data_IF_420375200306
#
_entry.id   IF_420375200306
#
_cell.length_a   1.000
_cell.length_b   1.000
_cell.length_c   1.000
_cell.angle_alpha   90.00
_cell.angle_beta   90.00
_cell.angle_gamma   90.00
#
_symmetry.space_group_name_H-M   'P 1'
#
loop_
_entity.id
_entity.type
_entity.pdbx_description
1 polymer ?
#
# COMPACT_ATOMS: atom_id res chain seq x y z
N UNK A 1 -1.19 -4.58 2.55
CA UNK A 1 -2.47 -5.10 2.21
C UNK A 1 -2.67 -5.37 3.64
N UNK A 2 -4.06 -5.49 3.59
CA UNK A 2 -4.75 -5.16 4.70
C UNK A 2 -4.80 -7.11 5.46
N UNK A 3 -4.85 -7.11 6.46
CA UNK A 3 -4.71 -8.86 7.38
C UNK A 3 -5.55 -10.12 6.74
N UNK A 4 -6.67 -9.36 6.57
CA UNK A 4 -7.62 -10.72 6.18
C UNK A 4 -7.42 -10.85 4.78
N UNK A 5 -6.81 -9.98 4.05
CA UNK A 5 -6.63 -10.83 2.70
C UNK A 5 -5.67 -11.64 2.86
N UNK A 6 -3.97 -11.54 3.45
CA UNK A 6 -2.85 -12.19 3.81
C UNK A 6 -3.35 -13.38 4.00
N UNK A 7 -4.09 -13.50 5.22
CA UNK A 7 -4.97 -14.88 5.74
C UNK A 7 -5.49 -15.54 4.98
N UNK A 8 -6.17 -15.09 3.90
CA UNK A 8 -6.69 -15.94 3.09
C UNK A 8 -5.93 -16.51 1.38
N UNK A 9 -5.24 -15.44 1.47
CA UNK A 9 -3.92 -15.23 0.35
C UNK A 9 -3.05 -16.72 0.66
N UNK A 10 -2.41 -16.37 1.81
CA UNK A 10 -1.62 -17.55 2.86
C UNK A 10 -2.11 -18.93 2.74
N UNK A 11 -3.36 -18.36 3.27
CA UNK A 11 -4.07 -19.80 3.29
C UNK A 11 -4.51 -20.46 1.93
N UNK A 12 -4.50 -20.01 1.26
CA UNK A 12 -5.13 -20.78 -0.20
C UNK A 12 -3.48 -21.01 -1.09
N UNK A 13 -2.48 -20.52 -0.97
CA UNK A 13 -1.03 -21.24 -1.22
C UNK A 13 -1.09 -21.95 -1.07
N UNK A 14 -1.24 -22.22 0.78
CA UNK A 14 -0.38 -23.18 1.13
C UNK A 14 -1.16 -24.67 1.00
N UNK A 15 -2.61 -24.60 0.97
CA UNK A 15 -3.63 -25.55 1.20
C UNK A 15 -3.56 -26.01 -0.47
N UNK A 16 -2.74 -25.19 -1.60
CA UNK A 16 -2.95 -25.59 -3.05
C UNK A 16 -1.64 -26.38 -3.29
N UNK A 17 -0.61 -26.67 -2.75
CA UNK A 17 0.46 -26.78 -2.51
C UNK A 17 0.90 -27.83 -1.76
N UNK A 18 -0.08 -27.68 -0.82
CA UNK A 18 0.07 -29.20 0.32
C UNK A 18 -0.89 -30.56 -0.23
N UNK A 19 -0.51 -31.67 0.47
CA UNK A 19 -1.32 -32.54 -0.11
C UNK A 19 -2.61 -32.73 0.52
N UNK A 20 -3.08 -33.43 -0.12
CA UNK A 20 -4.91 -33.06 0.01
C UNK A 20 -5.24 -33.68 1.39
N UNK A 21 -4.42 -34.58 2.06
CA UNK A 21 -4.97 -35.40 3.48
C UNK A 21 -4.59 -34.03 4.34
N UNK A 22 -3.33 -33.02 4.35
CA UNK A 22 -3.38 -31.93 4.82
C UNK A 22 -3.94 -30.68 4.98
N UNK A 23 -5.07 -30.51 4.06
CA UNK A 23 -5.82 -29.68 3.76
C UNK A 23 -6.14 -28.43 4.80
N UNK A 24 -6.84 -28.76 5.56
CA UNK A 24 -7.16 -28.05 7.31
C UNK A 24 -6.10 -27.34 7.81
N UNK A 25 -5.12 -28.11 7.66
CA UNK A 25 -3.45 -27.75 8.33
C UNK A 25 -3.31 -26.67 7.43
N UNK A 26 -2.96 -26.93 6.44
CA UNK A 26 -2.36 -26.08 5.30
C UNK A 26 -3.01 -24.45 5.12
N UNK A 27 -4.40 -24.74 5.12
CA UNK A 27 -5.28 -23.34 5.11
C UNK A 27 -4.79 -22.64 5.98
N UNK A 28 -4.73 -23.50 7.61
CA UNK A 28 -4.53 -22.42 9.05
C UNK A 28 -3.00 -21.77 9.32
N UNK A 29 -2.39 -23.02 8.80
CA UNK A 29 -0.78 -22.80 8.70
C UNK A 29 -0.20 -21.86 7.54
N UNK A 30 -1.11 -21.70 6.21
CA UNK A 30 -0.91 -21.23 5.53
C UNK A 30 -1.36 -19.65 5.93
N UNK A 31 -2.45 -19.32 6.58
CA UNK A 31 -2.83 -17.68 7.18
C UNK A 31 -2.12 -17.21 8.15
N UNK A 32 -1.60 -18.11 9.32
CA UNK A 32 -0.62 -18.27 10.10
C UNK A 32 0.68 -17.47 9.40
N UNK A 33 1.73 -18.04 8.54
CA UNK A 33 3.18 -17.92 8.23
C UNK A 33 2.35 -16.77 7.11
N UNK A 34 1.67 -15.93 6.39
CA UNK A 34 1.97 -15.16 5.94
C UNK A 34 1.12 -13.84 6.50
N UNK A 35 0.54 -14.56 8.07
CA UNK A 35 0.50 -13.00 8.57
C UNK A 35 2.44 -12.13 9.96
N UNK A 36 3.19 -13.84 9.65
CA UNK A 36 4.28 -13.75 10.20
C UNK A 36 4.71 -12.14 9.97
N UNK A 37 4.98 -11.80 8.73
CA UNK A 37 6.13 -10.92 8.45
C UNK A 37 5.38 -9.47 9.34
N UNK A 38 4.26 -9.19 8.98
CA UNK A 38 3.43 -8.31 10.15
C UNK A 38 3.52 -8.39 11.43
N UNK A 39 3.64 -9.21 12.01
CA UNK A 39 3.76 -9.16 13.35
C UNK A 39 5.19 -8.17 13.72
N UNK A 40 5.98 -7.49 13.18
CA UNK A 40 7.09 -6.45 13.30
C UNK A 40 6.31 -5.22 14.16
N UNK A 41 4.92 -5.11 14.07
CA UNK A 41 4.04 -4.02 14.61
C UNK A 41 4.24 -3.89 15.70
N UNK A 42 4.21 -5.40 16.64
CA UNK A 42 4.61 -5.83 17.77
C UNK A 42 5.89 -4.98 18.50
N UNK A 43 6.96 -5.44 18.07
CA UNK A 43 8.03 -5.14 18.66
C UNK A 43 8.32 -3.77 18.37
N UNK A 44 7.78 -2.92 16.81
CA UNK A 44 8.33 -1.34 16.94
C UNK A 44 7.47 -0.78 17.53
N UNK A 45 5.96 -0.77 17.76
CA UNK A 45 5.24 0.00 18.69
C UNK A 45 5.66 -0.04 20.12
N UNK A 46 7.04 -0.93 20.85
CA UNK A 46 7.64 -0.56 22.22
C UNK A 46 9.17 0.37 22.01
N UNK A 47 9.56 0.69 20.78
CA UNK A 47 10.31 1.86 20.77
C UNK A 47 9.96 3.13 20.68
N UNK A 48 8.73 3.30 20.52
CA UNK A 48 8.34 4.98 20.86
C UNK A 48 8.46 6.14 20.21
N UNK A 49 8.93 6.17 19.10
CA UNK A 49 9.49 6.46 17.75
C UNK A 49 8.18 6.22 16.27
N UNK A 50 7.33 7.27 16.34
CA UNK A 50 6.28 6.95 15.18
C UNK A 50 6.67 6.60 14.05
N UNK A 51 7.96 7.58 13.91
CA UNK A 51 8.53 7.89 12.13
C UNK A 51 9.72 6.72 11.85
N UNK A 52 10.07 6.24 13.22
CA UNK A 52 10.40 4.70 13.16
C UNK A 52 9.60 3.62 12.76
N UNK A 53 8.28 3.51 13.54
CA UNK A 53 6.80 2.66 13.37
C UNK A 53 6.81 2.17 12.01
N UNK A 54 6.72 3.67 11.73
CA UNK A 54 5.76 3.62 10.41
C UNK A 54 6.98 3.32 9.24
N UNK A 55 8.31 3.58 9.27
CA UNK A 55 9.58 3.56 8.25
C UNK A 55 10.37 2.21 8.15
N UNK A 56 10.32 1.54 9.48
CA UNK A 56 11.04 0.54 9.76
C UNK A 56 10.09 -0.96 9.23
N UNK A 57 8.48 -0.40 9.66
CA UNK A 57 7.50 -1.45 9.52
C UNK A 57 7.57 -1.90 8.02
N UNK A 58 7.59 -3.15 7.75
CA UNK A 58 8.15 -3.62 6.52
C UNK A 58 8.84 -3.38 5.55
N UNK A 59 10.33 -3.51 6.56
CA UNK A 59 11.56 -3.81 6.67
C UNK A 59 12.11 -4.92 6.71
N UNK A 60 13.29 -5.34 7.41
CA UNK A 60 13.91 -6.29 7.69
C UNK A 60 12.99 -7.94 7.35
N UNK A 61 11.58 -7.77 8.41
CA UNK A 61 10.68 -9.00 7.91
C UNK A 61 10.12 -9.38 6.68
N UNK A 62 10.30 -7.93 5.84
CA UNK A 62 9.38 -8.03 4.51
C UNK A 62 10.49 -8.48 3.36
N UNK A 63 11.87 -8.30 3.87
CA UNK A 63 13.14 -8.69 3.03
C UNK A 63 12.99 -10.37 2.58
N UNK A 64 13.21 -10.40 1.30
CA UNK A 64 13.42 -10.86 0.10
C UNK A 64 15.15 -12.19 0.52
N UNK A 65 15.82 -11.05 0.84
CA UNK A 65 17.10 -12.06 1.93
C UNK A 65 16.87 -12.35 2.83
N UNK A 66 15.86 -12.35 3.80
CA UNK A 66 15.88 -12.55 5.37
C UNK A 66 14.83 -14.08 4.97
N UNK A 67 13.79 -13.75 4.78
CA UNK A 67 12.31 -14.82 4.76
C UNK A 67 12.90 -16.19 4.30
N UNK A 68 13.69 -15.98 3.32
CA UNK A 68 14.30 -17.22 3.10
C UNK A 68 14.63 -18.39 3.93
N UNK A 69 15.66 -17.68 4.91
CA UNK A 69 16.37 -18.26 5.99
C UNK A 69 14.92 -18.64 6.83
N UNK A 70 14.21 -17.89 7.06
CA UNK A 70 13.07 -17.96 8.34
C UNK A 70 12.33 -19.40 7.97
N UNK A 71 12.12 -19.22 6.39
CA UNK A 71 11.30 -20.41 6.06
C UNK A 71 12.11 -21.64 6.24
N UNK A 72 13.14 -21.70 5.75
CA UNK A 72 14.36 -23.13 6.07
C UNK A 72 13.92 -23.42 7.60
N UNK A 73 14.23 -22.13 8.49
CA UNK A 73 14.21 -22.49 9.72
C UNK A 73 13.19 -23.42 10.32
N UNK A 74 12.08 -22.15 10.28
CA UNK A 74 10.90 -23.14 10.03
C UNK A 74 10.35 -24.26 9.99
N UNK A 75 10.55 -24.36 8.37
CA UNK A 75 10.79 -26.06 8.02
C UNK A 75 11.20 -26.93 8.41
N UNK A 76 12.94 -27.12 9.08
CA UNK A 76 13.24 -27.22 9.22
C UNK A 76 13.29 -28.09 10.72
N UNK A 77 12.50 -27.20 11.82
CA UNK A 77 12.48 -27.18 12.94
C UNK A 77 10.96 -28.24 12.89
N UNK A 78 10.22 -27.66 11.74
CA UNK A 78 8.89 -28.60 11.98
C UNK A 78 9.02 -30.18 11.04
N UNK A 79 10.36 -30.25 10.29
CA UNK A 79 10.49 -31.62 9.82
C UNK A 79 10.88 -32.64 11.01
N UNK A 80 11.91 -31.70 11.94
CA UNK A 80 12.86 -32.83 13.11
C UNK A 80 11.27 -33.49 14.12
N UNK A 81 10.12 -32.82 13.94
CA UNK A 81 8.73 -33.34 14.83
C UNK A 81 8.18 -34.85 14.25
N UNK A 82 8.70 -34.72 12.94
CA UNK A 82 8.45 -36.58 12.74
C UNK A 82 6.46 -36.37 12.42
N UNK A 83 5.76 -34.68 12.33
CA UNK A 83 4.30 -35.19 11.97
C UNK A 83 4.19 -34.26 10.09
N UNK A 84 3.10 -34.04 9.76
CA UNK A 84 2.79 -33.57 8.63
C UNK A 84 3.76 -32.79 7.47
N UNK A 85 4.81 -31.99 8.19
CA UNK A 85 6.22 -31.70 7.41
C UNK A 85 7.09 -32.84 7.46
N UNK A 86 7.49 -33.53 8.15
CA UNK A 86 8.28 -34.42 7.70
C UNK A 86 7.54 -35.52 6.75
N UNK A 87 5.76 -35.66 6.87
CA UNK A 87 5.65 -36.49 5.86
C UNK A 87 6.15 -36.40 4.23
N UNK A 88 5.45 -35.27 4.45
CA UNK A 88 5.86 -34.33 2.68
C UNK A 88 6.71 -33.29 2.91
N UNK A 89 7.81 -33.20 3.13
CA UNK A 89 9.04 -32.40 3.31
C UNK A 89 8.97 -31.35 2.33
N UNK A 90 9.20 -31.63 0.94
CA UNK A 90 9.22 -30.55 -0.05
C UNK A 90 8.01 -30.17 -0.27
N UNK A 91 6.92 -30.94 -0.34
CA UNK A 91 5.46 -29.54 -0.51
C UNK A 91 5.28 -28.96 0.48
N UNK A 92 6.10 -29.15 1.65
CA UNK A 92 5.70 -28.39 3.32
C UNK A 92 6.57 -27.06 2.71
N UNK A 93 8.13 -27.67 2.89
CA UNK A 93 9.29 -26.34 2.44
C UNK A 93 8.23 -25.38 1.42
N UNK A 94 7.71 -25.51 0.20
CA UNK A 94 7.39 -24.71 -0.74
C UNK A 94 6.03 -24.02 -0.42
N UNK A 95 5.20 -24.84 0.50
CA UNK A 95 4.15 -23.95 1.19
C UNK A 95 4.50 -23.23 1.91
N UNK A 96 5.53 -23.18 2.38
CA UNK A 96 6.20 -22.19 4.05
C UNK A 96 7.57 -21.27 3.15
N UNK A 97 7.88 -21.60 2.24
CA UNK A 97 8.43 -20.35 1.73
C UNK A 97 7.92 -19.56 0.50
N UNK A 98 6.97 -20.04 -0.14
CA UNK A 98 6.07 -19.31 -0.70
C UNK A 98 5.21 -18.38 0.30
N UNK A 99 4.22 -18.82 0.73
CA UNK A 99 3.87 -17.83 1.90
C UNK A 99 4.18 -17.52 2.25
N UNK A 100 5.71 -17.49 2.88
CA UNK A 100 6.76 -16.26 3.48
C UNK A 100 7.04 -15.07 2.21
N UNK A 101 6.85 -15.58 1.07
CA UNK A 101 7.71 -14.55 -0.07
C UNK A 101 6.80 -13.75 -0.28
N UNK A 102 4.98 -14.31 -0.56
CA UNK A 102 4.19 -13.79 -1.51
C UNK A 102 3.33 -12.80 -0.53
N UNK A 103 3.82 -12.98 0.99
CA UNK A 103 3.31 -11.62 1.47
C UNK A 103 3.78 -10.04 1.08
N UNK A 104 5.25 -9.98 1.31
CA UNK A 104 5.70 -8.73 1.00
C UNK A 104 5.36 -8.55 -0.55
N UNK A 105 5.65 -9.65 -1.72
CA UNK A 105 5.19 -9.43 -2.58
C UNK A 105 3.67 -8.39 -2.86
N UNK A 106 2.58 -8.94 -2.32
CA UNK A 106 1.32 -7.92 -2.38
C UNK A 106 1.47 -7.10 -2.00
N UNK A 107 2.41 -6.77 -1.34
CA UNK A 107 2.69 -5.92 0.00
C UNK A 107 3.15 -4.57 -0.63
N UNK A 108 3.97 -4.72 -1.83
CA UNK A 108 4.46 -4.00 -2.94
C UNK A 108 3.60 -3.33 -3.90
N UNK A 109 2.43 -4.31 -4.40
CA UNK A 109 1.21 -3.50 -4.84
C UNK A 109 0.38 -2.78 -4.58
N UNK A 110 1.05 -2.39 -2.61
CA UNK A 110 0.40 -1.51 -2.44
C UNK A 110 0.65 0.09 -2.23
N UNK A 111 0.56 1.38 -2.33
CA UNK A 111 1.15 2.56 -1.90
C UNK A 111 2.17 2.65 -0.80
N UNK A 112 2.02 2.01 0.12
CA UNK A 112 2.75 1.84 1.67
C UNK A 112 4.16 1.82 1.04
N UNK A 113 5.10 1.20 0.51
CA UNK A 113 6.00 1.03 0.49
C UNK A 113 6.65 -0.21 1.27
N UNK A 114 7.07 -1.22 0.44
CA UNK A 114 7.91 -2.75 0.88
C UNK A 114 8.74 -2.41 0.57
N UNK A 115 10.31 -2.85 1.71
CA UNK A 115 11.60 -2.75 1.69
C UNK A 115 11.97 -4.26 1.02
N UNK A 116 11.65 -4.79 0.10
CA UNK A 116 11.88 -6.24 -0.65
C UNK A 116 13.36 -6.93 -0.64
N UNK A 117 13.88 -5.94 -0.94
CA UNK A 117 15.57 -5.98 -0.80
C UNK A 117 16.03 -5.41 0.05
N UNK A 118 15.86 -5.30 1.28
CA UNK A 118 16.66 -4.45 3.00
C UNK A 118 17.26 -5.82 3.02
N UNK A 119 18.89 -5.37 3.14
CA UNK A 119 19.38 -4.03 4.00
C UNK A 119 19.87 -2.94 2.78
N UNK A 120 19.60 -3.62 1.80
CA UNK A 120 19.90 -2.73 0.59
C UNK A 120 19.77 -1.20 0.49
N UNK A 121 20.51 0.13 0.43
CA UNK A 121 19.62 1.15 0.56
C UNK A 121 18.78 2.06 -0.57
N UNK A 122 17.82 0.88 -1.18
CA UNK A 122 16.74 1.60 -1.94
C UNK A 122 15.27 1.87 -1.56
N UNK A 123 15.04 2.94 -1.90
CA UNK A 123 13.91 3.17 -1.42
C UNK A 123 12.76 1.98 -1.75
N UNK A 124 11.68 2.10 -0.46
CA UNK A 124 10.63 0.86 -0.59
C UNK A 124 9.88 0.90 -1.18
N UNK A 125 9.86 -0.55 -2.13
CA UNK A 125 9.30 -0.84 -3.70
C UNK A 125 7.32 -0.59 -3.13
N UNK A 126 6.66 0.31 -4.03
CA UNK A 126 5.10 0.86 -4.05
C UNK A 126 4.60 1.09 -5.66
N UNK A 127 4.13 -0.29 -6.02
CA UNK A 127 3.73 -0.14 -7.14
C UNK A 127 2.51 0.39 -7.43
N UNK A 128 1.89 0.49 -6.03
CA UNK A 128 0.31 1.37 -5.89
C UNK A 128 -0.69 1.16 -6.62
N UNK A 129 -0.62 -0.59 -7.18
CA UNK A 129 -1.63 -0.86 -8.00
C UNK A 129 -3.17 -1.37 -7.52
N UNK A 130 -3.25 -1.53 -6.13
CA UNK A 130 -4.04 -2.19 -5.08
C UNK A 130 -4.04 -0.88 -3.49
N UNK A 131 -5.59 -1.29 -4.25
CA UNK A 131 -5.51 -0.72 -2.18
C UNK A 131 -5.55 -1.48 -0.98
N UNK A 132 -4.90 -1.09 -0.01
CA UNK A 132 -4.78 -1.56 1.19
C UNK A 132 -5.71 -2.62 1.28
N UNK A 133 -7.36 -2.11 1.11
CA UNK A 133 -8.14 -3.01 1.27
C UNK A 133 -9.04 -3.17 0.20
N UNK A 134 -9.39 -4.37 -0.42
CA UNK A 134 -10.03 -4.82 -1.62
C UNK A 134 -10.34 -5.80 -1.28
N UNK A 135 -12.25 -5.91 -1.40
CA UNK A 135 -12.69 -7.09 -1.34
C UNK A 135 -12.66 -7.78 -2.31
N UNK A 136 -13.16 -6.84 -3.31
CA UNK A 136 -12.83 -7.56 -4.43
C UNK A 136 -11.73 -8.94 -4.97
N UNK A 137 -10.62 -7.96 -4.39
CA UNK A 137 -9.09 -8.74 -4.07
C UNK A 137 -9.69 -10.23 -3.34
N UNK A 138 -9.31 -9.73 -2.52
CA UNK A 138 -9.67 -10.70 -1.08
C UNK A 138 -11.13 -11.92 -1.34
N UNK A 139 -12.10 -11.37 -2.02
CA UNK A 139 -12.79 -12.50 -1.73
C UNK A 139 -12.77 -13.69 -2.73
N UNK A 140 -12.19 -13.87 -3.98
CA UNK A 140 -11.55 -15.07 -4.52
C UNK A 140 -11.10 -16.26 -3.58
N UNK A 141 -9.65 -15.60 -2.61
CA UNK A 141 -9.48 -16.62 -1.99
C UNK A 141 -10.00 -16.89 -0.45
N UNK A 142 -10.87 -16.20 -0.53
CA UNK A 142 -11.69 -16.44 0.75
C UNK A 142 -12.92 -17.68 0.28
N UNK A 143 -13.20 -17.13 -0.96
CA UNK A 143 -14.20 -18.52 -1.44
C UNK A 143 -13.90 -20.04 -1.61
N UNK A 144 -12.39 -19.77 -2.18
CA UNK A 144 -11.65 -20.90 -2.37
C UNK A 144 -11.12 -21.31 -0.79
N UNK A 145 -10.85 -20.66 -0.26
CA UNK A 145 -10.26 -21.48 1.66
C UNK A 145 -11.50 -22.02 1.64
N UNK A 146 -12.95 -21.37 1.94
CA UNK A 146 -13.88 -22.16 2.28
C UNK A 146 -14.53 -23.09 1.64
N UNK A 147 -14.41 -23.35 0.64
CA UNK A 147 -14.88 -24.31 -0.72
C UNK A 147 -13.78 -25.48 0.38
N UNK A 148 -12.46 -25.31 0.04
CA UNK A 148 -11.25 -26.39 0.34
C UNK A 148 -11.22 -26.52 2.08
N UNK A 149 -11.91 -25.73 2.75
CA UNK A 149 -12.07 -26.09 4.50
C UNK A 149 -13.52 -27.38 4.27
N UNK A 150 -14.45 -27.31 3.30
CA UNK A 150 -15.26 -28.05 3.50
C UNK A 150 -15.24 -29.65 2.07
N UNK A 151 -14.61 -29.30 1.42
CA UNK A 151 -14.49 -30.37 0.10
C UNK A 151 -13.20 -30.93 0.70
N UNK A 152 -12.25 -31.02 1.25
CA UNK A 152 -11.28 -31.57 1.78
C UNK A 152 -10.60 -32.42 0.86
N UNK A 153 -10.66 -33.38 1.20
CA UNK A 153 -9.54 -34.09 -0.36
C UNK A 153 -10.48 -34.43 -1.70
N UNK A 154 -11.40 -33.93 -1.63
CA UNK A 154 -12.24 -33.70 -3.13
C UNK A 154 -11.89 -33.41 -4.39
N UNK A 155 -11.56 -33.45 -5.45
CA UNK A 155 -10.81 -32.57 -6.77
C UNK A 155 -11.17 -31.53 -6.67
N UNK A 156 -12.87 -31.28 -6.72
CA UNK A 156 -13.27 -29.88 -6.65
C UNK A 156 -12.54 -29.35 -5.63
N UNK A 157 -12.22 -28.83 -4.60
CA UNK A 157 -11.07 -28.54 -3.67
C UNK A 157 -9.82 -27.77 -4.11
N UNK A 158 -9.13 -28.58 -4.81
CA UNK A 158 -8.04 -28.35 -5.57
C UNK A 158 -8.73 -27.29 -6.85
N UNK A 159 -9.63 -27.49 -7.50
CA UNK A 159 -10.00 -26.66 -8.28
C UNK A 159 -10.59 -25.18 -8.08
N UNK A 160 -10.87 -25.03 -6.90
CA UNK A 160 -11.27 -24.17 -6.25
C UNK A 160 -10.15 -22.78 -5.90
N UNK A 161 -9.50 -24.11 -5.50
CA UNK A 161 -7.61 -23.20 -4.82
C UNK A 161 -7.23 -22.74 -6.02
N UNK A 162 -7.39 -23.76 -7.02
CA UNK A 162 -6.57 -23.13 -8.33
C UNK A 162 -7.57 -21.97 -8.93
N UNK A 163 -8.23 -21.79 -9.18
CA UNK A 163 -9.47 -20.79 -9.23
C UNK A 163 -9.46 -19.66 -8.54
N UNK A 164 -9.26 -19.55 -7.05
CA UNK A 164 -9.15 -18.40 -6.52
C UNK A 164 -7.40 -17.76 -6.64
N UNK A 165 -6.70 -18.88 -7.09
CA UNK A 165 -5.22 -18.32 -7.60
C UNK A 165 -5.54 -17.67 -8.47
N UNK A 166 -6.09 -17.72 -9.48
CA UNK A 166 -6.26 -17.75 -10.68
C UNK A 166 -7.19 -16.30 -11.13
N UNK A 167 -7.79 -16.35 -10.43
CA UNK A 167 -8.19 -14.90 -10.31
C UNK A 167 -8.02 -14.11 -9.50
N UNK A 168 -7.34 -14.02 -9.12
CA UNK A 168 -6.40 -13.27 -7.63
C UNK A 168 -5.44 -12.43 -8.14
N UNK A 169 -4.66 -13.40 -9.39
CA UNK A 169 -3.30 -13.14 -10.28
C UNK A 169 -3.92 -12.06 -11.54
N UNK A 170 -5.15 -13.07 -11.83
CA UNK A 170 -6.10 -12.25 -12.95
C UNK A 170 -6.01 -10.63 -12.48
N UNK A 171 -6.61 -10.30 -11.08
CA UNK A 171 -7.33 -9.29 -10.62
C UNK A 171 -5.81 -8.27 -10.27
N UNK A 172 -4.94 -8.83 -10.32
CA UNK A 172 -3.33 -8.17 -9.94
C UNK A 172 -3.05 -7.45 -11.52
N UNK A 173 -3.41 -8.12 -12.33
CA UNK A 173 -3.16 -7.99 -13.77
C UNK A 173 -3.82 -6.73 -14.39
N UNK A 174 -5.16 -7.12 -14.27
CA UNK A 174 -6.06 -5.90 -14.41
C UNK A 174 -5.67 -4.58 -13.95
N UNK A 175 -4.92 -4.42 -12.73
CA UNK A 175 -5.06 -3.40 -11.86
C UNK A 175 -3.78 -3.04 -12.44
N UNK A 176 -3.00 -3.60 -12.93
CA UNK A 176 -1.89 -2.91 -13.62
C UNK A 176 -2.34 -2.28 -15.02
N UNK A 177 -3.18 -3.06 -16.11
CA UNK A 177 -3.43 -2.60 -16.80
C UNK A 177 -4.03 -1.15 -16.70
N UNK A 178 -5.31 -1.24 -15.69
CA UNK A 178 -6.25 0.06 -15.00
C UNK A 178 -5.40 1.28 -14.80
N UNK A 179 -4.13 1.13 -14.25
CA UNK A 179 -2.81 1.55 -13.61
C UNK A 179 -2.11 2.73 -14.92
N UNK A 180 -2.06 1.66 -15.81
CA UNK A 180 -1.16 1.95 -16.86
C UNK A 180 -2.45 3.17 -17.61
N UNK A 181 -4.10 3.06 -17.99
CA UNK A 181 -4.25 3.93 -18.43
C UNK A 181 -4.39 5.15 -18.06
N UNK A 182 -4.71 5.19 -16.21
CA UNK A 182 -4.55 6.44 -15.68
C UNK A 182 -3.32 6.92 -15.97
N UNK A 183 -1.88 6.38 -15.66
CA UNK A 183 -1.04 6.98 -16.02
C UNK A 183 -0.90 7.79 -17.01
N UNK A 184 -0.91 7.45 -18.19
CA UNK A 184 -0.86 8.20 -19.67
C UNK A 184 -1.94 9.00 -19.36
N UNK A 185 -3.32 8.75 -18.90
CA UNK A 185 -4.03 10.14 -19.26
C UNK A 185 -3.61 11.35 -18.14
N UNK A 186 -3.03 11.03 -17.30
CA UNK A 186 -2.10 11.75 -16.20
C UNK A 186 -0.82 12.68 -17.04
N UNK A 187 0.00 11.33 -17.03
CA UNK A 187 0.72 12.28 -18.21
C UNK A 187 0.49 13.08 -19.10
N UNK A 188 -0.20 12.47 -20.30
CA UNK A 188 -0.99 14.02 -21.17
C UNK A 188 -1.72 15.45 -20.64
N UNK A 189 -2.63 15.11 -19.41
CA UNK A 189 -3.11 16.40 -18.56
C UNK A 189 -2.00 17.01 -17.96
N UNK A 190 -0.65 16.48 -17.44
CA UNK A 190 0.62 17.03 -16.90
C UNK A 190 1.01 17.76 -17.69
N UNK A 191 1.23 17.38 -18.91
CA UNK A 191 2.19 17.53 -19.87
C UNK A 191 1.53 19.00 -20.27
N UNK A 192 0.35 19.63 -20.53
CA UNK A 192 -0.70 20.78 -20.91
C UNK A 192 0.03 21.61 -19.47
N UNK A 193 0.23 21.65 -18.61
CA UNK A 193 0.52 22.00 -17.22
C UNK A 193 2.12 22.45 -17.11
N UNK A 194 2.96 22.10 -18.20
CA UNK A 194 4.63 22.21 -18.03
C UNK A 194 4.74 21.04 -16.69
N UNK A 195 4.39 20.05 -16.40
CA UNK A 195 4.77 19.22 -15.52
C UNK A 195 4.83 17.95 -15.91
N UNK A 196 5.57 17.63 -17.01
CA UNK A 196 5.63 16.31 -18.09
C UNK A 196 6.68 15.61 -17.28
N UNK A 197 7.27 15.93 -16.69
CA UNK A 197 8.71 15.33 -16.05
C UNK A 197 8.70 15.27 -14.26
N UNK A 198 7.53 16.16 -13.48
CA UNK A 198 6.86 16.07 -12.26
C UNK A 198 6.96 13.99 -11.89
N UNK A 199 7.86 14.51 -10.48
CA UNK A 199 7.62 13.34 -9.50
C UNK A 199 6.28 12.74 -9.45
N UNK A 200 6.10 12.00 -9.55
CA UNK A 200 4.23 11.40 -9.16
C UNK A 200 4.11 9.81 -9.29
N UNK A 201 2.96 9.71 -8.59
CA UNK A 201 2.39 8.41 -8.24
C UNK A 201 1.05 8.28 -8.60
N UNK A 202 0.24 7.22 -8.54
CA UNK A 202 -0.84 6.87 -8.63
C UNK A 202 -1.40 5.69 -7.71
N UNK A 203 -2.73 5.54 -7.53
CA UNK A 203 -3.12 4.86 -6.13
C UNK A 203 -4.60 4.35 -6.51
N UNK A 204 -5.02 3.33 -6.69
CA UNK A 204 -6.54 3.48 -6.94
C UNK A 204 -7.02 3.96 -5.35
N UNK A 205 -8.34 4.22 -5.50
CA UNK A 205 -9.14 4.83 -4.93
C UNK A 205 -9.80 3.60 -3.29
N UNK A 206 -10.15 3.96 -1.96
CA UNK A 206 -10.74 2.85 -1.53
C UNK A 206 -11.28 1.62 -1.99
N UNK A 207 -11.31 0.49 -1.28
CA UNK A 207 -12.01 -0.76 -2.18
C UNK A 207 -12.38 -0.94 -3.69
N UNK A 208 -11.81 -0.11 -4.44
CA UNK A 208 -11.97 -0.77 -5.88
C UNK A 208 -10.55 -0.42 -6.91
N UNK A 209 -10.76 -1.14 -8.05
CA UNK A 209 -9.67 -0.13 -9.09
C UNK A 209 -10.09 0.38 -10.37
N UNK A 210 -11.33 0.51 -10.11
CA UNK A 210 -12.22 1.62 -10.93
C UNK A 210 -11.77 3.33 -10.81
N UNK A 211 -11.78 3.94 -9.77
CA UNK A 211 -11.10 5.17 -9.71
C UNK A 211 -9.99 5.44 -8.49
N UNK A 212 -9.37 6.19 -9.46
CA UNK A 212 -7.99 6.32 -9.00
C UNK A 212 -7.60 7.69 -8.80
N UNK A 213 -6.50 8.27 -7.50
CA UNK A 213 -5.85 9.23 -7.73
C UNK A 213 -4.85 9.74 -8.08
N UNK A 214 -3.92 10.24 -8.28
CA UNK A 214 -2.71 11.29 -8.97
C UNK A 214 -2.58 12.11 -8.19
N UNK A 215 -1.05 12.41 -7.78
CA UNK A 215 0.15 13.15 -7.02
C UNK A 215 0.51 13.35 -8.19
N UNK A 216 1.02 14.91 -8.46
CA UNK A 216 2.08 15.17 -8.69
C UNK A 216 2.95 16.37 -7.89
N UNK A 217 4.01 16.07 -7.84
CA UNK A 217 5.23 17.28 -6.95
C UNK A 217 5.39 18.56 -7.72
N UNK A 218 5.46 19.48 -7.36
CA UNK A 218 5.35 20.82 -8.02
C UNK A 218 6.29 21.72 -7.14
N UNK A 219 7.32 22.75 -7.70
CA UNK A 219 8.09 23.52 -7.33
C UNK A 219 7.39 24.41 -5.63
N UNK A 220 6.23 24.39 -5.67
CA UNK A 220 5.44 24.82 -4.85
C UNK A 220 4.78 24.17 -3.64
N UNK A 221 5.01 23.02 -4.16
CA UNK A 221 3.77 21.98 -3.31
C UNK A 221 3.62 20.30 -4.44
N UNK A 222 2.15 20.53 -4.25
CA UNK A 222 1.88 19.44 -5.24
C UNK A 222 0.55 20.32 -6.12
N UNK A 223 0.39 18.92 -6.69
CA UNK A 223 -1.46 18.84 -7.99
C UNK A 223 -1.74 17.38 -7.32
N UNK A 224 -3.46 17.00 -7.43
CA UNK A 224 -4.06 16.06 -6.93
C UNK A 224 -5.21 15.79 -8.15
N UNK A 225 -5.09 14.89 -8.71
CA UNK A 225 -6.60 14.74 -9.37
C UNK A 225 -6.89 13.37 -9.70
N UNK A 226 -8.14 12.80 -9.68
CA UNK A 226 -9.01 12.07 -9.64
C UNK A 226 -9.34 11.78 -11.08
N UNK A 227 -9.15 10.01 -11.22
CA UNK A 227 -9.71 9.58 -12.92
C UNK A 227 -10.84 7.97 -12.47
N UNK A 228 -11.86 8.56 -12.86
CA UNK A 228 -12.49 7.21 -12.87
C UNK A 228 -12.82 6.65 -14.81
N UNK A 229 -12.11 5.11 -14.61
CA UNK A 229 -11.71 4.15 -15.59
C UNK A 229 -13.32 4.30 -16.39
N UNK A 230 -14.32 4.10 -15.53
CA UNK A 230 -15.89 4.06 -15.79
C UNK A 230 -16.20 5.03 -17.04
N UNK A 231 -16.48 6.43 -16.65
CA UNK A 231 -16.89 7.54 -17.09
C UNK A 231 -16.18 8.63 -17.43
N UNK A 232 -15.26 9.03 -17.16
CA UNK A 232 -14.47 9.77 -17.47
C UNK A 232 -13.55 10.00 -19.02
N UNK A 233 -13.79 10.89 -20.01
CA UNK A 233 -13.40 10.51 -21.46
C UNK A 233 -12.66 11.78 -21.30
N UNK A 234 -12.89 12.97 -20.41
CA UNK A 234 -11.97 14.14 -21.04
C UNK A 234 -10.34 14.29 -20.27
N UNK A 235 -9.70 15.72 -20.28
CA UNK A 235 -8.21 15.24 -19.85
C UNK A 235 -8.68 15.63 -18.54
N UNK A 236 -8.02 14.85 -17.89
CA UNK A 236 -7.92 14.84 -16.51
C UNK A 236 -7.76 16.42 -15.66
N UNK A 237 -8.23 16.08 -14.84
CA UNK A 237 -8.50 17.72 -13.73
C UNK A 237 -7.62 17.51 -12.50
N UNK A 238 -6.72 18.85 -12.05
CA UNK A 238 -5.52 18.74 -11.31
C UNK A 238 -6.10 20.01 -10.39
N UNK A 239 -6.20 19.66 -9.05
CA UNK A 239 -6.57 20.74 -7.63
C UNK A 239 -4.91 21.48 -7.79
N UNK A 240 -4.68 22.21 -7.01
CA UNK A 240 -3.24 22.57 -7.10
C UNK A 240 -3.36 23.19 -5.25
N UNK A 241 -2.53 22.40 -4.39
CA UNK A 241 -1.85 22.77 -3.44
C UNK A 241 -0.58 23.25 -2.56
N UNK A 242 -0.81 23.67 -2.04
CA UNK A 242 0.86 24.77 -1.42
C UNK A 242 1.24 23.73 -0.54
N UNK A 243 2.51 24.04 0.09
CA UNK A 243 3.54 23.30 0.42
C UNK A 243 4.38 23.91 0.77
N UNK A 244 4.86 24.09 2.36
CA UNK A 244 5.85 25.06 3.13
C UNK A 244 7.34 24.88 2.63
N UNK A 245 7.73 24.43 1.67
CA UNK A 245 9.07 24.16 0.24
C UNK A 245 10.17 24.75 1.11
N UNK A 246 9.89 25.73 1.58
CA UNK A 246 11.32 26.83 2.46
C UNK A 246 11.42 25.80 3.60
N UNK A 247 10.40 25.84 4.62
CA UNK A 247 10.67 25.53 5.85
C UNK A 247 11.07 23.79 5.78
N UNK A 248 10.86 23.12 4.34
CA UNK A 248 10.90 21.76 4.30
C UNK A 248 12.57 21.67 4.18
N UNK A 249 13.00 22.61 3.11
CA UNK A 249 14.34 22.51 2.48
C UNK A 249 15.30 23.16 3.65
N UNK A 250 14.72 24.15 5.17
CA UNK A 250 15.74 24.25 5.90
C UNK A 250 16.15 23.32 7.13
N UNK A 251 15.09 22.64 7.32
CA UNK A 251 14.95 21.21 8.01
C UNK A 251 15.84 19.91 7.59
N UNK A 252 16.04 20.08 6.03
CA UNK A 252 16.46 19.15 5.12
C UNK A 252 17.60 17.86 5.88
N UNK A 253 18.19 18.93 6.43
CA UNK A 253 18.97 17.78 7.58
C UNK A 253 18.83 17.12 8.60
N UNK A 254 17.96 17.34 9.05
CA UNK A 254 16.96 16.66 10.66
C UNK A 254 17.11 15.15 9.64
N UNK A 255 17.35 14.26 10.64
CA UNK A 255 17.70 12.65 11.13
C UNK A 255 15.45 12.10 10.06
N UNK A 256 14.75 12.82 11.07
CA UNK A 256 13.30 12.32 10.74
C UNK A 256 12.89 12.92 9.32
N UNK A 257 13.36 14.07 9.09
CA UNK A 257 13.09 14.54 7.34
C UNK A 257 13.67 13.58 6.54
N UNK A 258 15.45 13.25 6.71
CA UNK A 258 15.64 12.48 5.71
C UNK A 258 14.90 11.22 5.43
N UNK A 259 14.46 10.71 6.85
CA UNK A 259 14.21 9.20 6.93
C UNK A 259 12.59 9.39 6.34
N UNK A 260 11.59 9.89 6.42
CA UNK A 260 10.98 10.21 5.71
C UNK A 260 10.74 10.39 4.37
N UNK A 261 11.76 11.57 3.77
CA UNK A 261 11.67 11.71 2.22
C UNK A 261 12.35 10.90 1.79
N UNK A 262 13.18 9.59 2.52
CA UNK A 262 14.06 8.34 1.73
C UNK A 262 12.51 7.29 1.53
N UNK A 263 11.66 7.24 2.75
CA UNK A 263 10.64 6.29 2.60
C UNK A 263 9.53 6.38 1.79
N UNK A 264 9.04 7.82 1.46
CA UNK A 264 8.20 8.50 0.98
C UNK A 264 8.22 8.89 -0.36
N UNK A 265 9.46 8.55 -0.90
CA UNK A 265 10.24 9.13 -2.45
C UNK A 265 9.95 10.69 -2.39
N UNK A 266 9.86 11.23 -1.50
CA UNK A 266 9.71 12.74 -1.57
C UNK A 266 8.18 13.34 -1.77
N UNK A 267 7.34 12.25 -1.67
CA UNK A 267 5.74 12.34 -2.17
C UNK A 267 5.53 13.10 -0.05
N UNK A 268 5.69 13.93 0.20
CA UNK A 268 5.13 14.76 1.58
C UNK A 268 5.23 16.23 1.25
N UNK A 269 3.85 16.46 1.80
CA UNK A 269 3.49 17.71 1.98
C UNK A 269 4.25 18.33 3.13
N UNK A 270 4.24 19.94 3.48
CA UNK A 270 5.34 20.51 4.57
C UNK A 270 4.27 21.56 5.07
N UNK A 271 4.01 21.80 6.24
CA UNK A 271 3.27 22.21 6.59
C UNK A 271 3.62 23.46 8.13
N UNK A 272 3.49 24.27 7.88
CA UNK A 272 3.91 25.06 9.09
C UNK A 272 2.59 25.50 9.95
N UNK A 273 2.83 24.84 11.29
CA UNK A 273 1.37 24.90 12.31
C UNK A 273 1.73 25.49 13.55
N UNK A 274 1.62 26.82 14.21
CA UNK A 274 1.60 26.79 15.60
C UNK A 274 3.09 26.34 15.80
N UNK A 275 4.10 27.01 15.35
CA UNK A 275 5.42 27.13 15.29
C UNK A 275 6.44 25.69 15.01
N UNK A 276 5.62 24.53 14.81
CA UNK A 276 6.34 23.18 14.36
C UNK A 276 6.02 22.77 12.74
N UNK A 277 6.84 21.82 12.50
CA UNK A 277 6.94 21.61 10.99
C UNK A 277 6.41 20.22 11.00
N UNK A 278 5.07 20.33 10.09
CA UNK A 278 4.45 19.12 10.15
C UNK A 278 4.77 18.91 8.80
N UNK A 279 4.90 17.36 8.44
CA UNK A 279 5.12 16.63 7.41
C UNK A 279 3.68 15.47 7.30
N UNK A 280 3.53 15.63 6.47
CA UNK A 280 2.25 14.40 5.69
C UNK A 280 2.51 13.88 4.66
N UNK A 281 2.44 12.45 5.41
CA UNK A 281 3.02 11.70 3.88
C UNK A 281 1.66 11.42 2.72
N UNK A 282 1.79 12.01 1.24
CA UNK A 282 0.47 11.97 0.43
C UNK A 282 0.42 11.34 -0.37
N UNK A 283 0.84 9.90 0.18
CA UNK A 283 0.68 8.50 -0.52
C UNK A 283 -0.77 8.28 0.18
N UNK A 284 -0.67 8.38 1.82
CA UNK A 284 -1.38 7.86 2.74
C UNK A 284 -3.17 8.87 3.59
N UNK A 285 -3.78 8.67 2.60
CA UNK A 285 -4.85 10.00 2.72
C UNK A 285 -5.04 10.73 1.84
N UNK A 286 -5.70 11.55 1.73
CA UNK A 286 -6.05 12.49 0.57
C UNK A 286 -6.56 14.17 1.05
N UNK A 287 -6.25 15.21 0.48
CA UNK A 287 -6.46 16.06 0.98
C UNK A 287 -7.68 16.52 1.37
N UNK A 288 -8.05 17.35 2.41
CA UNK A 288 -6.99 17.61 3.73
C UNK A 288 -6.59 16.42 4.90
N UNK A 289 -7.41 15.41 4.44
CA UNK A 289 -7.20 14.24 5.57
C UNK A 289 -5.67 13.09 5.20
N UNK A 290 -5.36 13.26 6.11
CA UNK A 290 -3.78 12.50 5.34
C UNK A 290 -3.59 12.12 7.22
N UNK A 291 -3.69 10.42 6.90
CA UNK A 291 -3.02 9.45 8.14
C UNK A 291 -2.09 9.48 8.74
N UNK A 292 -0.73 9.72 8.19
CA UNK A 292 0.34 10.04 8.34
C UNK A 292 0.92 11.19 8.48
N UNK A 293 1.13 12.14 9.45
CA UNK A 293 1.29 13.38 9.72
C UNK A 293 2.52 13.46 10.89
N UNK A 294 3.41 13.89 10.66
CA UNK A 294 4.62 13.95 12.25
C UNK A 294 5.05 15.59 12.05
N UNK A 295 4.76 16.33 13.38
CA UNK A 295 5.29 16.99 13.63
C UNK A 295 7.17 16.80 13.60
N UNK A 296 8.16 17.18 13.16
CA UNK A 296 9.31 16.91 13.02
C UNK A 296 10.37 17.99 13.89
N UNK A 297 9.48 19.04 13.84
CA UNK A 297 10.51 20.31 13.99
C UNK A 297 9.89 21.50 14.97
N UNK A 298 10.59 22.56 15.32
CA UNK A 298 10.02 23.31 16.12
C UNK A 298 10.80 24.76 15.70
N UNK A 299 10.18 25.74 15.29
CA UNK A 299 10.42 27.15 14.76
C UNK A 299 11.11 27.88 16.77
N UNK A 300 12.30 28.34 16.72
CA UNK A 300 12.35 29.12 18.51
C UNK A 300 13.16 30.42 17.65
N UNK A 301 13.88 31.15 18.15
CA UNK A 301 14.34 32.52 17.57
C UNK A 301 15.32 31.86 16.88
N UNK A 302 15.93 31.40 16.52
CA UNK A 302 17.59 31.23 16.14
C UNK A 302 17.09 30.40 14.73
N UNK A 303 16.05 29.81 14.23
CA UNK A 303 15.68 28.83 13.59
C UNK A 303 14.84 27.81 13.65
N UNK A 304 14.46 26.29 12.89
CA UNK A 304 14.26 25.25 12.74
C UNK A 304 15.33 24.33 13.82
N UNK A 305 14.22 23.89 14.97
CA UNK A 305 14.91 22.69 15.91
C UNK A 305 14.32 20.85 15.47
N UNK A 306 15.09 20.36 15.40
CA UNK A 306 14.77 19.02 15.07
C UNK A 306 13.88 18.57 16.32
N UNK A 307 12.93 18.05 16.73
CA UNK A 307 12.28 17.32 17.73
C UNK A 307 12.17 15.92 17.93
N UNK A 308 11.66 15.35 18.79
CA UNK A 308 11.41 14.02 19.21
C UNK A 308 9.67 13.78 17.79
N UNK A 309 9.87 13.17 17.09
CA UNK A 309 8.93 13.09 15.90
C UNK A 309 7.58 12.77 16.95
N UNK A 310 6.50 13.25 16.55
CA UNK A 310 5.32 13.41 17.09
C UNK A 310 4.06 12.94 15.86
N UNK A 311 3.54 11.78 16.24
CA UNK A 311 2.30 11.29 14.75
C UNK A 311 1.15 12.60 15.32
N UNK A 312 0.64 13.20 14.41
CA UNK A 312 -0.68 14.51 14.88
C UNK A 312 -1.60 13.26 14.52
N UNK A 313 -2.77 13.31 14.91
CA UNK A 313 -4.15 12.26 14.74
C UNK A 313 -5.00 13.30 14.59
N UNK A 314 -5.79 13.26 12.53
CA UNK A 314 -6.72 13.75 12.50
C UNK A 314 -7.90 12.87 12.45
N UNK A 315 -9.47 13.26 12.61
CA UNK A 315 -10.13 12.34 12.53
C UNK A 315 -10.52 12.13 10.88
N UNK A 316 -10.11 10.40 10.63
CA UNK A 316 -10.60 10.53 9.31
C UNK A 316 -11.81 10.60 9.31
N UNK A 317 -12.54 11.75 8.59
CA UNK A 317 -14.20 11.59 8.54
C UNK A 317 -14.53 10.39 7.13
N UNK A 318 -14.41 9.28 7.23
CA UNK A 318 -14.78 8.44 6.47
C UNK A 318 -16.22 8.04 6.24
N UNK A 319 -17.13 8.60 7.04
CA UNK A 319 -18.44 9.04 6.67
C UNK A 319 -18.88 10.41 5.33
N UNK A 320 -17.65 11.23 5.01
CA UNK A 320 -18.28 12.28 4.21
C UNK A 320 -17.31 11.63 2.73
N UNK A 321 -16.27 11.09 2.85
CA UNK A 321 -15.41 11.11 1.91
C UNK A 321 -16.09 9.78 0.97
N UNK A 322 -16.36 8.38 1.43
CA UNK A 322 -16.82 7.23 1.04
C UNK A 322 -18.08 7.67 0.09
N UNK A 323 -19.13 8.04 0.38
CA UNK A 323 -20.11 8.72 -0.60
C UNK A 323 -19.78 8.97 -1.35
N UNK A 324 -18.59 10.33 -1.75
CA UNK A 324 -18.44 11.22 -2.59
C UNK A 324 -17.33 10.49 -3.23
N UNK A 325 -16.49 9.40 -3.22
CA UNK A 325 -15.52 8.94 -4.30
C UNK A 325 -16.91 7.33 -4.65
N UNK A 326 -17.60 7.45 -3.91
CA UNK A 326 -18.26 5.86 -4.40
C UNK A 326 -19.30 6.77 -5.91
N UNK A 327 -19.57 8.16 -5.49
CA UNK A 327 -20.48 8.57 -6.50
C UNK A 327 -19.22 8.74 -7.78
N UNK A 328 -18.09 9.44 -7.50
CA UNK A 328 -17.17 10.07 -8.47
C UNK A 328 -16.78 8.41 -9.31
N UNK A 329 -16.72 7.05 -8.81
CA UNK A 329 -16.43 6.36 -9.56
C UNK A 329 -17.61 6.30 -10.86
N UNK A 330 -18.73 6.90 -10.93
CA UNK A 330 -19.93 6.75 -11.91
C UNK A 330 -20.15 8.09 -12.18
N UNK A 331 -19.81 9.53 -11.90
CA UNK A 331 -20.24 10.31 -12.23
C UNK A 331 -19.01 10.90 -12.50
N UNK A 332 -18.72 12.38 -13.81
CA UNK A 332 -18.14 13.10 -14.10
C UNK A 332 -17.89 13.91 -12.82
N UNK A 333 -16.56 14.81 -12.70
CA UNK A 333 -16.69 15.73 -11.85
C UNK A 333 -17.02 16.94 -12.20
N UNK A 334 -18.28 17.67 -11.58
CA UNK A 334 -18.97 19.17 -11.44
C UNK A 334 -17.85 19.78 -12.05
N UNK A 335 -18.11 20.09 -13.16
CA UNK A 335 -16.89 21.08 -13.50
C UNK A 335 -17.62 22.55 -13.25
N UNK A 336 -16.73 23.53 -12.39
CA UNK A 336 -17.42 25.04 -12.07
C UNK A 336 -17.52 25.18 -13.87
N UNK A 337 -18.76 26.05 -14.47
CA UNK A 337 -18.93 26.46 -15.31
C UNK A 337 -17.92 27.96 -15.57
N UNK A 338 -16.71 28.19 -15.27
CA UNK A 338 -16.15 29.38 -15.39
C UNK A 338 -16.77 30.51 -15.93
N UNK A 339 -17.58 31.30 -15.26
CA UNK A 339 -18.09 32.85 -15.84
C UNK A 339 -17.59 33.37 -16.74
N UNK A 340 -18.25 33.51 -17.78
CA UNK A 340 -17.43 33.62 -19.34
C UNK A 340 -17.51 35.51 -18.98
N UNK A 341 -16.44 36.22 -18.61
CA UNK A 341 -16.11 37.48 -18.83
C UNK A 341 -17.52 38.16 -19.31
N UNK A 342 -18.16 38.76 -19.38
CA UNK A 342 -19.53 39.36 -20.07
C UNK A 342 -18.59 40.51 -20.50
N UNK A 343 -18.42 40.64 -21.98
CA UNK A 343 -17.49 41.59 -22.49
C UNK A 343 -18.33 43.30 -22.31
N UNK A 344 -19.73 43.35 -21.32
CA UNK A 344 -20.64 44.62 -21.69
C UNK A 344 -20.99 44.31 -20.38
N UNK A 345 -20.61 45.24 -18.88
CA UNK A 345 -20.61 46.01 -17.84
C UNK A 345 -19.36 46.78 -17.37
#
# INVERSE_FOLDING_TARGET
MDSITHLFYGGAIAAAIAPPQHRRAALLAGAALNTLPDLDVIPLALFGDPVAQMTCHRGMTHSWFVLPFAAWAIWAFFRRRGRRVAQEPRRWFWAIMICLMAHPLIDAFTVYGTQLLWPLPMSPVMWSSLFIIDPLFTLPWLLACVVAWFALQQPFAQQALIAGIALGVSYVGWSLVAKFHVERAAQAALAQRGLQDAPRFSVPMPFNTLLWRVVAMTPDGYVEGERSLVVDRHAMQFDAHASDMQALGQAGDFSAVQRLTWFNHGFQKAEVRARQLVLSDLRMGSTPDFSFRFAVAERDAEGWREIAPQQLQWPWEARRRLPEMWWRIWNEPVVPVTAVPDPQR
#
